data_IF_604393307445
#
_entry.id   IF_604393307445
#
_cell.length_a   1.000
_cell.length_b   1.000
_cell.length_c   1.000
_cell.angle_alpha   90.00
_cell.angle_beta   90.00
_cell.angle_gamma   90.00
#
_symmetry.space_group_name_H-M   'P 1'
#
loop_
_entity.id
_entity.type
_entity.pdbx_description
1 polymer ?
#
# COMPACT_ATOMS: atom_id res chain seq x y z
N UNK A 1 11.94 1.39 -17.05
CA UNK A 1 11.31 1.27 -15.78
C UNK A 1 12.65 1.68 -14.83
N UNK A 2 12.75 2.83 -13.62
CA UNK A 2 13.50 2.89 -12.89
C UNK A 2 12.80 2.82 -11.22
N UNK A 3 13.30 2.29 -10.33
CA UNK A 3 13.16 1.47 -9.04
C UNK A 3 13.89 2.17 -8.44
N UNK A 4 13.31 2.76 -7.27
CA UNK A 4 14.17 3.66 -5.28
C UNK A 4 12.74 3.65 -4.56
N UNK A 5 13.56 3.84 -3.56
CA UNK A 5 12.68 4.40 -2.11
C UNK A 5 12.96 5.77 -2.29
N UNK A 6 11.28 6.48 -1.64
CA UNK A 6 10.69 7.35 -1.47
C UNK A 6 11.80 8.28 -1.14
N UNK A 7 12.24 9.40 -1.08
CA UNK A 7 13.12 10.03 -0.96
C UNK A 7 12.49 11.73 -0.93
N UNK A 8 12.99 12.73 0.02
CA UNK A 8 12.78 14.29 0.09
C UNK A 8 12.78 14.44 -1.23
N UNK A 9 13.01 14.29 -2.10
CA UNK A 9 13.36 15.07 -3.42
C UNK A 9 11.57 14.63 -4.52
N UNK A 10 11.28 14.08 -3.97
CA UNK A 10 9.55 13.32 -4.40
C UNK A 10 9.12 12.75 -3.38
N UNK A 11 8.04 13.08 -2.69
CA UNK A 11 7.17 13.01 -2.11
C UNK A 11 5.88 12.34 -2.29
N UNK A 12 5.36 11.09 -2.42
CA UNK A 12 4.18 11.04 -2.89
C UNK A 12 2.96 10.69 -2.32
N UNK A 13 2.51 11.69 -2.27
CA UNK A 13 1.38 12.19 -0.78
C UNK A 13 -0.13 11.83 -1.08
N UNK A 14 -0.09 11.33 -2.44
CA UNK A 14 -1.42 10.57 -2.93
C UNK A 14 -1.60 8.83 -3.57
N UNK A 15 -2.57 8.54 -3.94
CA UNK A 15 -2.18 7.43 -4.87
C UNK A 15 -2.29 7.44 -6.12
N UNK A 16 -2.85 6.43 -6.62
CA UNK A 16 -2.36 6.29 -7.97
C UNK A 16 -3.75 6.23 -9.28
N UNK A 17 -4.90 6.22 -8.21
CA UNK A 17 -5.94 6.18 -8.34
C UNK A 17 -6.55 7.08 -9.82
N UNK A 18 -5.78 8.19 -9.95
CA UNK A 18 -5.99 9.15 -10.98
C UNK A 18 -4.77 9.10 -11.94
N UNK A 19 -4.40 7.83 -12.04
CA UNK A 19 -3.37 8.00 -13.45
C UNK A 19 -1.83 8.21 -12.30
N UNK A 20 -0.73 8.42 -13.57
CA UNK A 20 0.45 8.26 -12.87
C UNK A 20 0.93 9.83 -12.46
N UNK A 21 1.68 9.77 -12.06
CA UNK A 21 1.90 11.13 -10.92
C UNK A 21 3.74 11.56 -11.08
N UNK A 22 3.53 12.59 -11.05
CA UNK A 22 4.79 13.38 -11.40
C UNK A 22 4.80 14.75 -10.35
N UNK A 23 6.08 15.29 -9.96
CA UNK A 23 6.25 16.60 -9.24
C UNK A 23 5.61 17.45 -9.77
N UNK A 24 5.38 17.45 -11.19
CA UNK A 24 4.47 18.88 -11.55
C UNK A 24 3.07 18.26 -12.28
N UNK A 25 2.36 17.35 -11.91
CA UNK A 25 1.09 16.44 -11.62
C UNK A 25 0.29 16.60 -10.29
N UNK A 26 1.07 15.88 -10.09
CA UNK A 26 0.92 15.46 -8.11
C UNK A 26 -0.16 16.44 -7.35
N UNK A 27 -0.18 17.69 -7.56
CA UNK A 27 -0.60 18.71 -6.54
C UNK A 27 -2.21 18.90 -7.82
N UNK A 28 -1.98 18.98 -8.96
CA UNK A 28 -3.72 19.01 -10.08
C UNK A 28 -4.25 17.72 -9.98
N UNK A 29 -3.68 16.59 -10.02
CA UNK A 29 -4.48 15.26 -9.87
C UNK A 29 -5.40 14.58 -8.93
N UNK A 30 -4.26 15.18 -7.60
CA UNK A 30 -4.64 14.74 -6.19
C UNK A 30 -5.88 15.66 -5.78
N UNK A 31 -7.27 14.88 -6.06
CA UNK A 31 -8.30 15.66 -5.87
C UNK A 31 -8.72 15.88 -4.28
N UNK A 32 -7.39 15.75 -3.46
CA UNK A 32 -7.95 16.00 -2.21
C UNK A 32 -7.83 17.52 -1.31
N UNK A 33 -8.78 17.44 -0.40
CA UNK A 33 -8.44 19.03 0.19
C UNK A 33 -7.08 19.42 0.43
N UNK A 34 -6.38 20.22 0.28
CA UNK A 34 -5.12 21.28 0.15
C UNK A 34 -4.80 20.57 1.79
N UNK A 35 -5.37 20.89 2.93
CA UNK A 35 -5.13 20.74 4.33
C UNK A 35 -4.54 19.19 4.37
N UNK A 36 -5.46 18.26 3.60
CA UNK A 36 -5.18 16.76 3.76
C UNK A 36 -4.03 16.70 2.85
N UNK A 37 -3.71 17.29 1.81
CA UNK A 37 -2.16 17.02 1.35
C UNK A 37 -0.76 17.13 2.32
N UNK A 38 -1.07 18.86 2.99
CA UNK A 38 -0.30 19.21 3.82
C UNK A 38 -0.08 19.08 4.63
N UNK A 39 -0.94 17.28 5.57
CA UNK A 39 -0.49 16.73 6.76
C UNK A 39 -0.09 15.51 5.72
N UNK A 40 -0.49 14.81 4.86
CA UNK A 40 0.32 13.68 4.08
C UNK A 40 1.55 13.89 3.70
N UNK A 41 1.80 14.83 3.54
CA UNK A 41 3.20 15.57 2.67
C UNK A 41 3.91 15.62 4.32
N UNK A 42 3.84 16.35 5.07
CA UNK A 42 4.54 16.88 6.50
C UNK A 42 4.33 15.07 7.14
N UNK A 43 3.45 14.18 7.42
CA UNK A 43 3.56 12.98 8.31
C UNK A 43 5.04 12.27 7.00
N UNK A 44 4.60 12.05 5.97
CA UNK A 44 5.35 11.51 4.79
C UNK A 44 7.06 11.74 5.02
N UNK A 45 7.09 13.13 5.20
CA UNK A 45 8.64 13.56 5.45
C UNK A 45 8.98 13.43 6.38
N UNK A 46 8.31 13.30 7.90
CA UNK A 46 8.67 12.88 8.98
C UNK A 46 8.83 11.26 9.13
N UNK A 47 8.86 10.97 8.13
CA UNK A 47 8.74 9.06 8.29
C UNK A 47 10.24 8.66 7.71
N UNK A 48 10.57 9.55 6.34
CA UNK A 48 11.58 9.58 5.31
C UNK A 48 12.96 10.32 6.42
N UNK A 49 12.46 10.96 7.22
CA UNK A 49 13.31 11.56 8.13
C UNK A 49 13.89 10.66 9.39
N UNK A 50 12.94 9.57 9.96
CA UNK A 50 13.01 9.08 11.00
C UNK A 50 13.57 7.87 11.00
N UNK A 51 12.96 6.46 9.54
CA UNK A 51 12.93 5.68 9.37
C UNK A 51 14.04 5.64 7.64
N UNK A 52 13.96 6.54 7.67
CA UNK A 52 14.92 6.89 5.77
C UNK A 52 13.79 6.88 4.45
N UNK A 53 13.05 5.63 4.96
CA UNK A 53 11.96 5.66 3.36
C UNK A 53 10.50 5.46 3.88
N UNK A 54 9.15 5.74 3.52
CA UNK A 54 7.93 5.09 3.51
C UNK A 54 7.35 4.73 2.26
N UNK A 55 7.94 4.56 1.26
CA UNK A 55 7.67 3.57 0.12
C UNK A 55 8.62 3.37 -0.84
N UNK A 56 8.32 2.06 -1.67
CA UNK A 56 9.56 2.58 -2.85
C UNK A 56 8.49 2.52 -4.75
N UNK A 57 8.86 3.59 -4.72
CA UNK A 57 8.53 4.09 -6.32
C UNK A 57 9.20 3.42 -7.54
N UNK A 58 8.40 2.95 -8.47
CA UNK A 58 8.49 2.40 -10.05
C UNK A 58 8.20 3.84 -11.03
N UNK A 59 9.08 4.11 -11.64
CA UNK A 59 9.03 5.29 -12.44
C UNK A 59 9.29 4.90 -13.83
N UNK A 60 8.33 5.55 -14.56
CA UNK A 60 8.56 5.87 -15.99
C UNK A 60 8.72 7.62 -16.44
N UNK A 61 9.76 7.77 -17.25
CA UNK A 61 10.11 9.25 -17.51
C UNK A 61 10.50 9.85 -15.99
N UNK A 62 9.18 10.76 -15.68
CA UNK A 62 8.96 11.43 -14.44
C UNK A 62 8.11 11.28 -13.21
N UNK A 63 7.20 10.00 -13.81
CA UNK A 63 6.10 9.81 -13.34
C UNK A 63 6.32 8.47 -12.80
N UNK A 64 5.84 8.47 -11.31
CA UNK A 64 5.17 7.30 -10.90
C UNK A 64 3.94 6.68 -11.47
N UNK A 65 4.44 5.35 -11.78
CA UNK A 65 3.12 4.23 -12.33
C UNK A 65 2.95 3.20 -11.32
N UNK A 66 3.56 2.81 -10.40
CA UNK A 66 3.22 1.51 -9.22
C UNK A 66 4.02 1.92 -7.97
N UNK A 67 4.10 1.79 -6.82
CA UNK A 67 3.95 1.78 -5.64
C UNK A 67 3.86 1.28 -4.63
N UNK A 68 4.66 0.61 -3.56
CA UNK A 68 4.78 0.12 -2.49
C UNK A 68 4.86 0.96 -1.04
N UNK A 69 3.96 1.03 -0.19
CA UNK A 69 3.74 1.79 1.07
C UNK A 69 4.05 0.80 2.05
N UNK A 70 5.21 1.27 2.87
CA UNK A 70 5.42 0.41 4.43
C UNK A 70 5.98 1.43 5.57
N UNK A 71 5.61 0.52 6.39
CA UNK A 71 5.94 1.32 7.65
C UNK A 71 7.20 0.68 8.80
N UNK A 72 7.36 1.15 9.95
CA UNK A 72 7.67 0.17 10.83
C UNK A 72 6.28 -0.53 11.67
N UNK A 73 6.40 -1.95 11.81
CA UNK A 73 4.89 -2.24 12.55
C UNK A 73 4.56 -1.79 13.68
N UNK A 74 5.55 -0.99 14.45
CA UNK A 74 5.09 -0.35 16.22
C UNK A 74 4.33 0.81 15.60
N UNK A 75 4.30 1.51 14.26
CA UNK A 75 3.74 2.71 14.06
C UNK A 75 2.77 1.86 13.27
N UNK A 76 2.69 1.10 12.18
CA UNK A 76 1.35 0.56 11.30
C UNK A 76 0.70 -0.26 12.95
N UNK A 77 0.84 -0.47 14.08
CA UNK A 77 -0.65 -1.06 14.14
C UNK A 77 -0.60 -0.38 15.12
N UNK A 78 -0.02 1.33 15.78
CA UNK A 78 -0.95 2.33 16.23
C UNK A 78 -2.12 3.36 15.20
N UNK A 79 -1.06 3.44 13.86
CA UNK A 79 -1.93 4.27 13.00
C UNK A 79 -2.65 3.08 11.92
N UNK A 80 -3.41 3.44 11.18
CA UNK A 80 -4.00 3.04 9.93
C UNK A 80 -3.59 3.85 9.29
N UNK A 81 -2.80 3.86 7.85
CA UNK A 81 -2.78 4.92 6.97
C UNK A 81 -2.93 5.12 5.69
N UNK A 82 -4.22 5.99 5.25
CA UNK A 82 -4.20 5.89 4.08
C UNK A 82 -3.86 7.27 3.46
N UNK A 83 -3.77 7.56 2.51
CA UNK A 83 -3.39 8.90 2.08
C UNK A 83 -4.58 9.28 0.71
N UNK A 84 -5.03 8.42 0.34
CA UNK A 84 -6.69 9.04 -0.27
C UNK A 84 -7.76 8.74 0.11
N UNK A 85 -7.79 7.65 1.03
CA UNK A 85 -9.45 7.32 2.13
C UNK A 85 -9.52 8.73 3.28
N UNK A 86 -10.84 9.64 2.84
CA UNK A 86 -10.93 10.25 4.14
C UNK A 86 -11.12 9.63 5.46
N UNK A 87 -11.50 8.92 5.50
CA UNK A 87 -12.01 7.86 6.97
C UNK A 87 -10.78 6.94 7.48
N UNK A 88 -9.79 7.28 6.36
CA UNK A 88 -8.39 6.67 6.98
C UNK A 88 -7.03 7.58 6.90
N UNK A 89 -7.64 8.82 6.40
CA UNK A 89 -6.65 9.45 6.28
C UNK A 89 -5.75 10.01 7.55
N UNK A 90 -4.35 10.71 7.35
CA UNK A 90 -3.59 10.83 8.20
C UNK A 90 -3.96 12.58 9.05
N UNK A 91 -4.41 12.31 10.36
CA UNK A 91 -4.94 13.14 10.68
C UNK A 91 -3.90 14.49 11.62
N UNK A 92 -4.71 15.34 12.08
CA UNK A 92 -3.32 16.26 12.83
C UNK A 92 -2.65 15.68 13.66
N UNK A 93 -3.55 14.74 14.62
CA UNK A 93 -2.53 14.20 15.45
C UNK A 93 -1.39 13.27 15.88
N UNK A 94 -2.11 12.77 14.36
CA UNK A 94 -0.66 11.80 13.65
C UNK A 94 0.18 12.52 13.15
N UNK A 95 0.07 13.68 12.44
CA UNK A 95 1.20 14.79 12.20
C UNK A 95 2.08 15.18 13.46
N UNK A 96 1.65 15.28 14.48
CA UNK A 96 2.38 15.74 15.73
C UNK A 96 2.86 14.76 16.45
N UNK A 97 2.16 13.72 16.67
CA UNK A 97 2.56 12.21 17.61
C UNK A 97 4.01 12.27 17.29
N UNK A 98 4.66 11.82 18.43
CA UNK A 98 6.26 11.39 18.51
C UNK A 98 6.54 9.63 18.00
N UNK A 99 7.09 9.63 17.15
CA UNK A 99 7.56 8.72 15.97
C UNK A 99 8.39 7.50 16.99
N UNK A 100 7.89 6.19 17.53
CA UNK A 100 8.68 5.43 18.14
C UNK A 100 10.05 5.15 17.75
N UNK A 101 10.91 5.34 18.45
CA UNK A 101 12.58 5.01 18.09
C UNK A 101 12.44 3.45 18.32
N UNK A 102 13.05 3.44 16.76
CA UNK A 102 13.59 1.53 16.78
C UNK A 102 15.29 1.76 17.59
N UNK A 103 15.06 1.11 18.98
CA UNK A 103 16.23 1.01 19.71
C UNK A 103 16.06 -0.78 19.74
N UNK A 104 15.15 -1.58 19.90
CA UNK A 104 14.87 -3.01 19.80
C UNK A 104 15.07 -3.28 18.64
N UNK A 105 15.98 -4.74 18.02
CA UNK A 105 15.85 -5.67 17.02
C UNK A 105 14.85 -6.09 16.62
N UNK A 106 13.91 -6.57 17.45
CA UNK A 106 12.41 -7.25 17.57
C UNK A 106 11.86 -6.64 16.84
N UNK A 107 11.70 -4.49 17.25
CA UNK A 107 10.49 -3.97 16.52
C UNK A 107 11.33 -3.37 15.20
N UNK A 108 12.50 -4.35 14.58
CA UNK A 108 12.44 -3.94 13.07
C UNK A 108 11.78 -4.80 11.82
N UNK A 109 10.62 -4.72 12.25
CA UNK A 109 9.30 -5.19 11.08
C UNK A 109 8.95 -3.97 10.03
N UNK A 110 9.13 -4.41 8.94
CA UNK A 110 8.37 -3.53 8.62
C UNK A 110 7.31 -4.03 7.91
N UNK A 111 6.04 -3.39 7.87
CA UNK A 111 4.82 -3.41 7.48
C UNK A 111 4.74 -3.27 5.86
N UNK A 112 4.37 -3.40 4.99
CA UNK A 112 3.81 -2.86 3.61
C UNK A 112 2.49 -2.77 3.94
N UNK A 113 1.92 -1.65 3.61
CA UNK A 113 0.71 -1.32 4.16
C UNK A 113 -0.60 -1.08 3.24
N UNK A 114 0.38 -0.69 1.75
CA UNK A 114 -0.30 -0.51 0.29
C UNK A 114 0.50 -0.69 -0.68
N UNK A 115 0.14 -1.31 -1.47
CA UNK A 115 0.50 -1.72 -2.84
C UNK A 115 -0.06 -1.37 -4.13
N UNK A 116 0.32 -0.83 -4.97
CA UNK A 116 -0.40 -0.13 -6.42
C UNK A 116 0.05 -0.64 -7.65
N UNK A 117 -0.36 -0.25 -8.91
CA UNK A 117 0.69 -0.88 -10.23
C UNK A 117 -0.97 -0.15 -10.95
N UNK A 118 -0.75 1.01 -11.78
CA UNK A 118 -1.50 1.66 -12.73
C UNK A 118 -1.66 0.30 -13.90
N UNK A 119 -2.98 0.62 -14.18
CA UNK A 119 -3.66 -0.43 -15.00
C UNK A 119 -3.13 -0.54 -16.15
N UNK A 120 -2.25 0.29 -16.57
CA UNK A 120 -1.94 0.04 -17.96
C UNK A 120 -0.40 0.01 -17.67
N UNK A 121 0.33 -0.61 -16.46
CA UNK A 121 1.38 -0.66 -16.28
C UNK A 121 1.47 -2.53 -15.55
N UNK A 122 0.77 -2.76 -15.42
CA UNK A 122 0.17 -4.45 -15.21
C UNK A 122 0.93 -5.27 -16.07
N UNK A 123 0.93 -6.62 -15.58
CA UNK A 123 1.90 -7.72 -16.35
C UNK A 123 3.03 -7.48 -16.61
N UNK A 124 3.78 -6.29 -16.47
CA UNK A 124 4.90 -5.56 -16.47
C UNK A 124 5.88 -6.39 -15.31
N UNK A 125 5.40 -7.04 -14.77
CA UNK A 125 6.72 -7.69 -13.38
C UNK A 125 6.49 -6.68 -12.31
N UNK A 126 6.53 -5.72 -12.61
CA UNK A 126 6.34 -4.49 -11.53
C UNK A 126 6.61 -4.74 -10.30
N UNK A 127 5.36 -5.59 -9.96
CA UNK A 127 4.70 -5.90 -8.45
C UNK A 127 6.09 -6.95 -7.82
N UNK A 128 6.51 -7.87 -8.61
CA UNK A 128 8.32 -8.50 -8.33
C UNK A 128 9.17 -7.56 -8.12
N UNK A 129 9.30 -6.73 -9.16
CA UNK A 129 10.33 -5.90 -9.13
C UNK A 129 10.41 -4.74 -7.62
N UNK A 130 9.08 -4.48 -7.52
CA UNK A 130 8.56 -3.67 -5.88
C UNK A 130 9.22 -4.21 -4.74
N UNK A 131 8.71 -5.87 -4.79
CA UNK A 131 9.41 -6.03 -3.81
C UNK A 131 10.50 -6.51 -3.34
N UNK A 132 11.24 -7.08 -4.45
CA UNK A 132 12.61 -7.19 -4.46
C UNK A 132 13.37 -6.27 -3.98
N UNK A 133 13.41 -5.03 -4.58
CA UNK A 133 13.75 -3.62 -4.31
C UNK A 133 13.20 -3.34 -2.50
N UNK A 134 12.23 -3.95 -2.19
CA UNK A 134 11.63 -3.39 -0.86
C UNK A 134 12.87 -4.23 -0.22
N UNK A 135 12.51 -5.45 -0.28
CA UNK A 135 13.72 -6.47 0.39
C UNK A 135 15.11 -5.94 0.17
N UNK A 136 15.98 -5.94 0.04
CA UNK A 136 17.00 -5.46 -0.70
C UNK A 136 17.08 -3.85 -0.22
N UNK A 137 16.41 -2.69 -0.22
CA UNK A 137 16.45 -1.51 0.68
C UNK A 137 16.11 -1.79 2.09
N UNK A 138 15.66 -3.03 2.78
CA UNK A 138 14.77 -3.32 3.98
C UNK A 138 16.08 -4.06 4.72
N UNK A 139 17.07 -4.85 4.33
CA UNK A 139 18.06 -5.60 4.28
C UNK A 139 19.31 -4.41 4.84
N UNK A 140 19.48 -3.65 3.57
CA UNK A 140 20.66 -2.63 3.71
C UNK A 140 20.12 -1.57 4.63
N UNK A 141 19.33 -1.64 5.45
CA UNK A 141 18.84 -0.56 6.68
C UNK A 141 18.54 -1.31 7.61
N UNK A 142 19.08 -2.44 7.68
CA UNK A 142 19.18 -3.20 9.16
C UNK A 142 17.97 -3.64 9.63
N UNK A 143 17.11 -3.84 8.70
CA UNK A 143 15.50 -4.48 9.26
C UNK A 143 15.78 -5.77 9.16
N UNK A 144 15.13 -6.60 9.86
CA UNK A 144 14.79 -8.01 9.94
C UNK A 144 13.89 -8.53 9.29
N UNK A 145 12.70 -8.16 9.25
CA UNK A 145 11.75 -9.10 8.38
C UNK A 145 10.69 -8.12 7.96
N UNK A 146 10.08 -8.49 6.71
CA UNK A 146 9.35 -8.01 5.93
C UNK A 146 7.78 -8.66 6.44
N UNK A 147 6.77 -7.90 6.39
CA UNK A 147 5.53 -8.30 6.95
C UNK A 147 4.09 -7.65 5.83
N UNK A 148 3.19 -8.39 5.50
CA UNK A 148 2.41 -7.98 4.97
C UNK A 148 1.25 -8.58 4.74
N UNK A 149 -0.08 -7.76 4.43
CA UNK A 149 -1.51 -8.68 3.97
C UNK A 149 -1.43 -9.14 2.89
N UNK A 150 -1.86 -10.73 2.20
CA UNK A 150 -2.25 -11.27 1.32
C UNK A 150 -3.31 -11.26 0.81
N UNK A 151 -3.58 -11.76 -0.38
CA UNK A 151 -4.73 -12.18 -0.66
C UNK A 151 -5.01 -13.93 -1.57
N UNK A 152 -6.08 -14.58 -1.09
CA UNK A 152 -5.95 -15.76 -1.51
C UNK A 152 -4.97 -16.06 -2.98
N UNK A 153 -5.48 -15.62 -3.96
CA UNK A 153 -5.31 -15.53 -5.02
C UNK A 153 -6.62 -14.82 -6.08
N UNK A 154 -7.20 -13.84 -5.89
CA UNK A 154 -7.79 -12.86 -7.11
C UNK A 154 -7.22 -11.69 -7.14
N UNK A 155 -6.91 -11.55 -8.56
CA UNK A 155 -6.34 -10.29 -8.89
C UNK A 155 -6.92 -9.15 -9.02
N UNK A 156 -8.25 -9.26 -9.25
CA UNK A 156 -9.38 -8.16 -9.12
C UNK A 156 -9.34 -7.38 -8.01
N UNK A 157 -9.51 -8.34 -6.85
CA UNK A 157 -9.92 -8.18 -5.20
C UNK A 157 -8.23 -7.35 -4.69
N UNK A 158 -7.05 -8.20 -5.10
CA UNK A 158 -6.00 -7.92 -5.27
C UNK A 158 -5.84 -6.42 -5.71
N UNK A 159 -5.80 -5.71 -7.11
CA UNK A 159 -6.44 -4.77 -7.44
C UNK A 159 -6.74 -3.56 -7.24
N UNK A 160 -8.09 -3.63 -6.46
CA UNK A 160 -8.43 -2.84 -5.76
C UNK A 160 -8.49 -2.35 -3.95
N UNK A 161 -8.05 -3.35 -3.34
CA UNK A 161 -7.68 -3.51 -2.16
C UNK A 161 -6.28 -3.16 -2.02
N UNK A 162 -5.36 -2.40 -3.12
CA UNK A 162 -3.96 -2.05 -3.13
C UNK A 162 -3.11 -3.28 -2.38
N UNK A 163 -3.24 -4.91 -2.81
CA UNK A 163 -2.73 -5.37 -1.99
C UNK A 163 -2.29 -6.97 -2.82
N UNK A 164 -0.99 -7.10 -2.85
CA UNK A 164 -0.51 -8.21 -4.00
C UNK A 164 -1.29 -9.63 -3.21
N UNK A 165 -1.13 -10.40 -4.41
CA UNK A 165 -1.87 -12.13 -4.19
C UNK A 165 -0.74 -12.59 -3.64
N UNK A 166 -1.08 -13.74 -2.48
CA UNK A 166 -0.21 -14.36 -1.88
C UNK A 166 0.99 -15.27 -2.57
N UNK A 167 0.66 -15.47 -3.95
CA UNK A 167 1.15 -15.97 -5.03
C UNK A 167 2.64 -15.16 -4.98
N UNK A 168 2.26 -13.75 -4.92
CA UNK A 168 3.39 -12.75 -5.73
C UNK A 168 4.17 -13.04 -4.64
N UNK A 169 4.04 -12.70 -3.53
CA UNK A 169 5.00 -12.74 -2.07
C UNK A 169 5.59 -14.29 -1.86
N UNK A 170 4.83 -15.06 -1.99
CA UNK A 170 5.54 -16.74 -1.89
C UNK A 170 6.40 -16.90 -2.95
N UNK A 171 6.89 -16.44 -3.84
CA UNK A 171 7.85 -16.36 -4.88
C UNK A 171 8.97 -15.56 -4.46
N UNK A 172 9.27 -14.99 -3.67
CA UNK A 172 9.44 -13.79 -2.81
C UNK A 172 9.83 -14.12 -1.36
N UNK A 173 9.88 -15.63 -1.55
CA UNK A 173 10.02 -16.53 0.32
C UNK A 173 9.05 -15.52 1.36
N UNK A 174 8.08 -15.56 1.04
CA UNK A 174 6.95 -14.64 2.53
C UNK A 174 6.68 -15.69 2.32
N UNK A 175 6.44 -16.22 3.85
CA UNK A 175 5.72 -17.52 4.71
C UNK A 175 4.34 -17.11 5.11
N UNK A 176 3.17 -17.48 5.26
CA UNK A 176 1.82 -17.37 5.79
C UNK A 176 2.25 -17.90 7.26
N UNK A 177 1.79 -16.57 7.98
CA UNK A 177 2.06 -16.75 9.94
C UNK A 177 0.55 -17.07 10.02
N UNK A 178 -0.49 -16.06 9.38
CA UNK A 178 -1.88 -16.68 10.15
C UNK A 178 -3.01 -16.16 8.27
N UNK A 179 -4.06 -16.32 9.57
CA UNK A 179 -5.36 -16.48 8.28
C UNK A 179 -6.39 -15.24 9.09
N UNK A 180 -6.44 -14.44 8.51
CA UNK A 180 -7.03 -12.41 8.74
C UNK A 180 -8.00 -12.87 7.75
N UNK A 181 -9.47 -12.79 9.11
CA UNK A 181 -10.66 -11.79 8.09
C UNK A 181 -10.80 -10.23 8.59
N UNK A 182 -10.86 -9.85 7.31
CA UNK A 182 -10.92 -8.05 7.44
C UNK A 182 -12.88 -7.39 7.43
N UNK A 183 -13.52 -8.17 8.53
CA UNK A 183 -15.28 -7.48 8.51
C UNK A 183 -15.37 -6.38 7.69
N UNK A 184 -14.30 -5.16 7.70
CA UNK A 184 -14.71 -4.44 6.98
C UNK A 184 -14.92 -4.02 5.74
N UNK A 185 -14.22 -5.06 5.05
CA UNK A 185 -14.08 -5.50 3.67
C UNK A 185 -15.67 -5.96 3.46
N UNK A 186 -16.72 -6.51 3.82
CA UNK A 186 -17.46 -7.30 3.83
C UNK A 186 -18.60 -5.78 3.56
N UNK A 187 -18.70 -5.19 3.95
CA UNK A 187 -19.18 -3.96 3.90
C UNK A 187 -19.06 -2.87 3.01
N UNK A 188 -17.86 -3.03 2.46
CA UNK A 188 -17.33 -2.01 0.77
C UNK A 188 -17.60 -3.51 0.03
N UNK A 189 -17.13 -4.66 -0.01
CA UNK A 189 -17.62 -5.29 -0.74
C UNK A 189 -19.07 -5.20 -1.36
N UNK A 190 -19.98 -5.46 -0.10
CA UNK A 190 -21.39 -5.24 -0.34
C UNK A 190 -21.79 -3.83 -1.31
N UNK A 191 -21.29 -2.75 -0.33
CA UNK A 191 -21.09 -1.47 -1.44
C UNK A 191 -20.99 -1.39 -2.83
N UNK A 192 -20.03 -2.15 -3.03
CA UNK A 192 -19.59 -2.14 -4.60
C UNK A 192 -20.76 -3.06 -5.03
N UNK A 193 -21.71 -4.00 -4.42
CA UNK A 193 -22.84 -4.96 -5.08
C UNK A 193 -24.06 -4.23 -5.73
N UNK A 194 -23.94 -3.26 -4.44
CA UNK A 194 -25.06 -2.31 -4.68
C UNK A 194 -24.65 -1.40 -5.64
N UNK A 195 -23.64 -0.98 -6.11
CA UNK A 195 -23.50 -0.16 -6.83
C UNK A 195 -22.90 1.22 -6.76
N UNK A 196 -23.18 1.37 -4.97
CA UNK A 196 -22.36 2.79 -4.55
C UNK A 196 -20.82 3.51 -5.05
N UNK A 197 -20.83 2.50 -6.11
CA UNK A 197 -19.25 3.07 -6.20
C UNK A 197 -19.42 3.28 -8.02
N UNK A 198 -20.55 3.15 -8.42
CA UNK A 198 -21.20 3.59 -9.98
C UNK A 198 -21.01 2.25 -10.65
N UNK A 199 -21.93 2.15 -11.91
CA UNK A 199 -21.98 0.96 -13.10
C UNK A 199 -20.72 0.44 -13.60
N UNK A 200 -20.19 1.02 -13.52
CA UNK A 200 -18.97 0.49 -14.29
C UNK A 200 -18.38 -1.08 -13.04
N UNK A 201 -17.98 -0.10 -11.55
CA UNK A 201 -17.29 -0.59 -10.46
C UNK A 201 -18.54 -2.38 -10.01
N UNK A 202 -19.81 -1.76 -10.48
CA UNK A 202 -20.70 -3.16 -9.94
C UNK A 202 -20.51 -3.81 -11.25
N UNK A 203 -20.55 -3.56 -12.45
CA UNK A 203 -20.42 -4.56 -13.59
C UNK A 203 -18.94 -5.67 -13.71
N UNK A 204 -17.98 -4.26 -13.13
CA UNK A 204 -16.60 -5.18 -12.91
C UNK A 204 -16.69 -6.23 -11.50
N UNK A 205 -17.46 -5.70 -10.32
CA UNK A 205 -17.65 -6.76 -9.39
C UNK A 205 -18.29 -7.86 -9.72
N UNK A 206 -20.07 -7.73 -10.36
CA UNK A 206 -20.99 -9.01 -11.09
C UNK A 206 -20.22 -10.02 -11.26
N UNK A 207 -19.41 -9.14 -12.99
CA UNK A 207 -18.34 -10.36 -13.21
C UNK A 207 -17.23 -11.16 -12.75
N UNK A 208 -16.80 -10.09 -11.47
CA UNK A 208 -15.71 -11.19 -10.91
C UNK A 208 -16.43 -11.73 -9.61
N UNK A 209 -17.55 -11.71 -9.03
CA UNK A 209 -17.75 -12.12 -7.51
C UNK A 209 -18.68 -13.75 -8.37
N UNK A 210 -19.27 -13.55 -9.34
CA UNK A 210 -20.23 -14.33 -9.93
C UNK A 210 -21.11 -14.83 -8.96
N UNK A 211 -21.01 -16.12 -8.34
CA UNK A 211 -22.28 -16.83 -7.38
C UNK A 211 -21.12 -16.90 -6.29
N UNK A 212 -19.92 -16.13 -5.95
CA UNK A 212 -19.18 -16.27 -4.02
C UNK A 212 -19.91 -16.08 -3.37
N UNK A 213 -19.58 -16.52 -2.66
CA UNK A 213 -19.92 -15.70 -1.21
C UNK A 213 -18.86 -14.74 -0.47
N UNK A 214 -19.22 -13.51 0.08
CA UNK A 214 -18.91 -12.32 0.40
C UNK A 214 -17.95 -12.67 1.34
N UNK A 215 -18.06 -13.57 2.28
CA UNK A 215 -17.42 -14.21 3.48
C UNK A 215 -16.13 -14.69 3.18
N UNK A 216 -15.85 -15.46 1.73
CA UNK A 216 -14.55 -16.31 1.01
C UNK A 216 -13.67 -14.84 0.72
N UNK A 217 -14.09 -13.91 -0.08
CA UNK A 217 -13.65 -12.75 -0.48
C UNK A 217 -12.88 -11.96 0.91
N UNK A 218 -13.33 -12.05 2.06
CA UNK A 218 -12.41 -11.38 3.37
C UNK A 218 -11.52 -11.80 3.96
N UNK A 219 -11.12 -12.94 3.29
CA UNK A 219 -10.19 -14.46 3.86
C UNK A 219 -8.61 -13.71 3.43
N UNK A 220 -8.12 -13.00 4.34
CA UNK A 220 -6.47 -12.66 3.58
C UNK A 220 -5.38 -13.97 4.81
N UNK A 221 -4.29 -13.30 4.12
CA UNK A 221 -3.34 -13.90 4.93
C UNK A 221 -2.26 -13.23 5.46
N UNK A 222 -1.50 -12.69 6.90
CA UNK A 222 -0.54 -12.06 7.30
C UNK A 222 0.36 -13.19 7.02
N UNK A 223 1.30 -12.35 6.14
CA UNK A 223 2.47 -13.36 5.70
C UNK A 223 3.94 -12.51 6.04
N UNK A 224 5.25 -12.92 5.96
CA UNK A 224 5.97 -12.94 6.66
C UNK A 224 7.71 -13.72 5.56
N UNK A 225 8.99 -12.43 5.18
CA UNK A 225 9.91 -13.00 5.57
C UNK A 225 10.88 -11.78 6.07
N UNK A 226 11.82 -12.90 6.54
CA UNK A 226 13.09 -12.78 7.27
C UNK A 226 13.73 -12.47 6.12
N UNK A 227 14.66 -11.19 6.67
CA UNK A 227 16.18 -10.45 5.82
C UNK A 227 17.26 -11.16 6.29
#
# INVERSE_FOLDING_TARGET
>A
MKIYPMNKNFILFCCLHCGPLSSSTIDEKCKLPKEQLDRNKKFLTRLINTYGSCAMLAMEGDSVVAHARFYPQILYDQVKICCQDPNQAITQQMVEMDFPPIENPADRTLKIACFFVHKDYRGQGLSHKLIDAILEWAKNNAWKSVRCLASSGNYWLASEMCTPMLRTYSKHGFKKIETVTIPELKDFLQQMKNGEFGVEKKEGFEKFCGDKNLSELVVFYEIERQL
#
